data_IF_151226636876
#
_entry.id   IF_151226636876
#
_cell.length_a   1.000
_cell.length_b   1.000
_cell.length_c   1.000
_cell.angle_alpha   90.00
_cell.angle_beta   90.00
_cell.angle_gamma   90.00
#
_symmetry.space_group_name_H-M   'P 1'
#
loop_
_entity.id
_entity.type
_entity.pdbx_description
1 polymer ?
#
# COMPACT_ATOMS: atom_id res chain seq x y z
N UNK A 1 18.05 -3.25 -2.54
CA UNK A 1 16.37 -3.56 -2.16
C UNK A 1 15.95 -4.16 -3.80
N UNK A 2 15.98 -5.56 -3.58
CA UNK A 2 15.24 -6.35 -4.88
C UNK A 2 13.96 -6.33 -4.72
N UNK A 3 13.28 -6.42 -6.29
CA UNK A 3 11.81 -6.63 -6.14
C UNK A 3 10.87 -7.52 -4.99
N UNK A 4 11.56 -8.51 -4.75
CA UNK A 4 11.03 -9.47 -4.25
C UNK A 4 10.99 -9.18 -2.10
N UNK A 5 12.15 -8.10 -2.07
CA UNK A 5 12.36 -7.58 -0.83
C UNK A 5 11.75 -6.35 -0.90
N UNK A 6 11.28 -5.45 -2.13
CA UNK A 6 10.46 -4.60 -2.39
C UNK A 6 8.81 -4.95 -1.53
N UNK A 7 8.64 -6.08 -2.37
CA UNK A 7 6.96 -6.84 -2.26
C UNK A 7 6.53 -7.23 -0.48
N UNK A 8 7.87 -8.02 -0.08
CA UNK A 8 7.63 -8.50 1.25
C UNK A 8 7.77 -6.92 1.95
N UNK A 9 8.53 -6.14 1.93
CA UNK A 9 8.27 -4.98 3.05
C UNK A 9 6.93 -4.01 2.56
N UNK A 10 6.24 -4.07 1.25
CA UNK A 10 5.19 -3.55 1.31
C UNK A 10 3.70 -4.34 2.05
N UNK A 11 3.86 -5.85 2.47
CA UNK A 11 3.28 -6.51 2.21
C UNK A 11 3.58 -6.93 4.23
N UNK A 12 4.76 -6.51 4.49
CA UNK A 12 4.90 -6.66 6.14
C UNK A 12 4.21 -5.39 7.03
N UNK A 13 3.97 -4.03 6.05
CA UNK A 13 2.75 -3.24 6.29
C UNK A 13 1.56 -2.74 5.86
N UNK A 14 1.03 -4.53 6.06
CA UNK A 14 -0.15 -4.76 5.48
C UNK A 14 -0.82 -3.86 3.92
N UNK A 15 0.45 -3.00 3.84
CA UNK A 15 -0.25 -2.17 2.72
C UNK A 15 -0.51 -2.40 1.14
N UNK A 16 -1.67 -2.46 0.67
CA UNK A 16 -2.14 -2.55 -1.15
C UNK A 16 -0.99 -1.46 -1.35
N UNK A 17 -1.30 -2.07 -2.82
CA UNK A 17 0.21 -1.35 -4.20
C UNK A 17 -0.80 0.12 -4.19
N UNK A 18 -1.79 0.80 -4.07
CA UNK A 18 -2.55 2.10 -3.84
C UNK A 18 -1.75 2.61 -2.53
N UNK A 19 -2.35 1.98 -1.28
CA UNK A 19 -1.60 2.66 -0.40
C UNK A 19 -0.04 2.63 -0.23
N UNK A 20 0.37 1.93 -0.76
CA UNK A 20 2.22 2.28 -0.77
C UNK A 20 2.62 2.91 -1.68
N UNK A 21 1.70 3.30 -2.58
CA UNK A 21 2.02 4.69 -3.63
C UNK A 21 1.82 5.92 -3.16
N UNK A 22 0.38 5.54 -2.16
CA UNK A 22 0.08 7.53 -1.47
C UNK A 22 1.01 7.61 -0.33
N UNK A 23 1.72 6.66 0.10
CA UNK A 23 2.31 6.82 1.38
C UNK A 23 3.96 7.20 0.88
N UNK A 24 4.79 6.87 -0.24
CA UNK A 24 5.58 6.81 -1.24
C UNK A 24 5.31 8.50 -1.36
N UNK A 25 4.82 8.95 -1.95
CA UNK A 25 4.03 9.61 -2.94
C UNK A 25 4.18 9.47 -4.07
N UNK A 26 4.27 8.06 -4.81
CA UNK A 26 4.43 7.51 -5.99
C UNK A 26 3.21 7.45 -6.90
N UNK A 27 3.29 7.67 -8.07
CA UNK A 27 2.12 7.08 -8.80
C UNK A 27 2.04 5.06 -8.50
N UNK A 28 1.21 4.64 -8.50
CA UNK A 28 0.72 2.96 -8.36
C UNK A 28 1.77 2.12 -9.43
N UNK A 29 1.73 2.86 -10.68
CA UNK A 29 2.40 1.84 -11.84
C UNK A 29 3.89 1.74 -11.19
N UNK A 30 4.66 2.78 -10.71
CA UNK A 30 6.14 2.90 -9.83
C UNK A 30 5.86 1.31 -8.80
N UNK A 31 4.99 1.28 -7.90
CA UNK A 31 5.13 0.17 -7.16
C UNK A 31 4.92 -1.20 -8.18
N UNK A 32 4.05 -1.02 -9.29
CA UNK A 32 4.37 -2.43 -9.77
C UNK A 32 6.06 -2.11 -10.88
N UNK A 33 6.18 -1.63 -11.43
CA UNK A 33 7.82 -1.60 -11.85
C UNK A 33 8.64 -2.18 -10.67
N UNK A 34 8.78 -1.73 -10.01
CA UNK A 34 9.80 -2.07 -8.95
C UNK A 34 9.28 -3.41 -8.05
N UNK A 35 7.91 -3.89 -7.86
CA UNK A 35 7.62 -5.48 -7.41
C UNK A 35 8.12 -6.32 -8.82
N UNK A 36 8.19 -5.82 -9.92
CA UNK A 36 8.48 -6.87 -10.85
C UNK A 36 10.00 -6.62 -11.39
N UNK A 37 10.58 -5.81 -11.58
CA UNK A 37 11.89 -5.48 -11.75
C UNK A 37 12.18 -5.03 -12.96
N UNK A 38 11.08 -4.86 -13.37
CA UNK A 38 11.11 -4.58 -15.42
C UNK A 38 10.05 -3.21 -15.42
N UNK A 39 10.77 -2.19 -16.36
CA UNK A 39 9.49 -1.97 -17.50
C UNK A 39 9.51 -2.04 -18.81
N UNK A 40 8.50 -2.56 -19.67
CA UNK A 40 8.42 -2.44 -21.10
C UNK A 40 9.97 -3.77 -21.00
N UNK A 41 10.68 -4.91 -20.38
CA UNK A 41 11.55 -5.59 -20.87
C UNK A 41 13.08 -4.76 -20.87
N UNK A 42 13.39 -3.81 -19.95
CA UNK A 42 13.86 -3.36 -19.29
C UNK A 42 13.75 -2.98 -17.81
N UNK A 43 15.22 -3.71 -17.36
CA UNK A 43 15.43 -4.02 -15.82
C UNK A 43 14.95 -2.70 -15.01
N UNK A 44 14.18 -2.56 -14.09
CA UNK A 44 14.10 -1.24 -13.11
C UNK A 44 14.23 -1.20 -11.73
N UNK A 45 15.39 -0.39 -11.27
CA UNK A 45 15.68 -0.46 -10.26
C UNK A 45 15.15 0.37 -9.04
N UNK A 46 15.03 -0.03 -8.44
CA UNK A 46 14.67 0.82 -6.88
C UNK A 46 15.36 1.69 -6.42
N UNK A 47 14.90 3.47 -6.87
CA UNK A 47 16.18 4.50 -6.33
C UNK A 47 16.02 4.52 -4.84
N UNK A 48 17.46 5.39 -5.11
CA UNK A 48 18.02 5.62 -3.24
C UNK A 48 16.69 5.99 -2.19
N UNK A 49 16.32 6.87 -2.92
CA UNK A 49 15.54 7.48 -2.31
C UNK A 49 14.17 6.98 -1.78
N UNK A 50 13.82 6.42 -2.67
CA UNK A 50 12.60 5.10 -2.26
C UNK A 50 13.09 3.88 -1.25
N UNK A 51 14.25 3.56 -1.41
CA UNK A 51 14.64 2.57 -0.46
C UNK A 51 14.96 3.23 0.91
N UNK A 52 15.84 4.49 0.96
CA UNK A 52 15.20 5.17 2.42
C UNK A 52 14.55 5.39 3.22
N UNK A 53 13.29 5.72 2.32
CA UNK A 53 11.97 6.17 2.45
C UNK A 53 10.66 4.98 2.60
N UNK A 54 11.35 3.68 1.90
CA UNK A 54 10.79 2.56 2.65
C UNK A 54 11.31 2.09 4.00
N UNK A 55 12.38 2.68 5.06
CA UNK A 55 13.59 2.21 5.80
C UNK A 55 12.54 3.43 6.78
N UNK A 56 12.20 4.42 6.41
CA UNK A 56 11.88 5.45 7.57
C UNK A 56 10.04 5.04 7.44
N UNK A 57 9.53 4.80 6.67
CA UNK A 57 8.19 4.21 6.76
C UNK A 57 8.15 2.55 7.90
N UNK A 58 8.82 1.97 7.47
CA UNK A 58 9.72 0.50 8.81
C UNK A 58 9.70 1.32 10.12
N UNK A 59 10.38 2.29 10.17
CA UNK A 59 10.64 2.95 11.32
C UNK A 59 9.44 3.75 11.88
N UNK A 60 8.51 3.55 11.01
CA UNK A 60 6.95 4.58 11.70
C UNK A 60 6.74 6.29 11.29
N UNK A 61 8.22 6.49 10.66
CA UNK A 61 8.09 8.09 10.14
C UNK A 61 7.34 8.02 8.72
N UNK A 62 6.44 9.06 8.45
CA UNK A 62 6.13 8.83 7.49
C UNK A 62 6.49 10.74 6.51
N UNK A 63 6.91 11.24 7.22
CA UNK A 63 6.78 12.41 6.67
C UNK A 63 8.29 13.06 7.70
N UNK A 64 9.16 13.78 6.75
CA UNK A 64 10.24 14.94 7.53
C UNK A 64 10.35 16.19 6.68
N UNK A 65 10.26 17.26 7.63
CA UNK A 65 10.58 18.55 7.06
C UNK A 65 12.22 19.40 7.51
N UNK A 66 12.96 17.84 7.33
CA UNK A 66 14.50 18.40 7.54
C UNK A 66 14.93 19.14 8.89
N UNK A 67 14.15 18.73 9.83
CA UNK A 67 14.20 19.13 11.49
C UNK A 67 13.88 18.09 12.34
N UNK A 68 12.59 17.59 11.94
CA UNK A 68 11.80 16.72 12.73
C UNK A 68 11.17 15.74 12.20
N UNK A 69 11.34 14.41 12.17
CA UNK A 69 10.36 13.28 11.91
C UNK A 69 9.16 13.56 12.52
N UNK A 70 7.80 13.09 11.47
CA UNK A 70 6.48 13.03 11.72
C UNK A 70 6.34 12.18 11.29
N UNK A 71 5.92 10.99 12.87
CA UNK A 71 5.12 9.79 12.79
C UNK A 71 3.86 9.85 12.01
N UNK A 72 4.09 8.82 11.30
CA UNK A 72 3.01 8.26 10.30
C UNK A 72 1.26 7.78 10.30
N UNK A 73 0.81 7.52 10.44
CA UNK A 73 -1.01 6.88 10.55
C UNK A 73 -0.08 5.40 9.93
N UNK A 74 0.71 4.71 10.16
CA UNK A 74 1.29 3.19 9.56
C UNK A 74 -0.56 2.89 9.49
N UNK A 75 -0.93 2.45 8.15
CA UNK A 75 -2.68 2.43 8.18
C UNK A 75 -2.30 0.71 9.26
N UNK A 76 -3.00 0.34 10.36
CA UNK A 76 -2.94 -0.69 11.20
C UNK A 76 -3.67 -1.34 9.67
N UNK A 77 -3.12 -2.93 9.74
CA UNK A 77 -3.81 -3.66 8.86
C UNK A 77 -5.36 -3.99 8.97
N UNK A 78 -5.86 -3.16 8.21
CA UNK A 78 -7.18 -3.57 8.22
C UNK A 78 -7.78 -4.37 7.84
N UNK A 79 -8.39 -5.39 8.80
CA UNK A 79 -8.73 -6.20 8.45
C UNK A 79 -9.74 -6.18 7.08
N UNK A 80 -9.64 -7.10 6.09
CA UNK A 80 -10.26 -6.71 4.97
C UNK A 80 -11.37 -7.22 5.50
N UNK A 81 -12.67 -6.20 5.27
CA UNK A 81 -13.63 -5.88 5.68
C UNK A 81 -14.54 -6.85 4.47
N UNK A 82 -14.73 -8.27 5.63
CA UNK A 82 -16.04 -8.97 4.55
C UNK A 82 -17.17 -8.11 4.02
N UNK A 83 -17.36 -8.20 2.62
CA UNK A 83 -18.76 -7.64 2.00
C UNK A 83 -19.45 -8.80 2.86
N UNK A 84 -20.70 -7.87 4.21
CA UNK A 84 -21.78 -9.11 4.61
C UNK A 84 -22.71 -9.23 3.32
N UNK A 85 -22.93 -9.79 2.80
CA UNK A 85 -25.05 -10.12 1.72
C UNK A 85 -25.18 -9.65 2.36
N UNK A 86 -25.92 -8.27 1.97
CA UNK A 86 -27.05 -7.57 2.30
C UNK A 86 -28.54 -8.72 1.57
N UNK A 87 -29.09 -8.89 2.66
CA UNK A 87 -30.40 -9.57 2.86
C UNK A 87 -31.18 -8.97 1.24
N UNK A 88 -32.00 -9.45 0.80
CA UNK A 88 -33.40 -9.39 -0.64
C UNK A 88 -34.41 -8.80 0.39
N UNK A 89 -35.13 -7.56 0.19
CA UNK A 89 -36.14 -7.05 0.54
C UNK A 89 -36.95 -8.01 0.84
N UNK A 90 -37.93 -8.24 2.12
CA UNK A 90 -39.49 -8.72 2.16
C UNK A 90 -40.15 -8.32 1.59
N UNK A 91 -41.15 -8.63 0.28
CA UNK A 91 -42.01 -8.38 -0.09
C UNK A 91 -43.47 -8.01 1.08
N UNK A 92 -44.29 -7.39 0.96
CA UNK A 92 -45.09 -7.55 1.88
C UNK A 92 -46.34 -7.82 1.01
N UNK A 93 -47.02 -8.65 2.22
CA UNK A 93 -48.79 -9.38 1.77
C UNK A 93 -49.32 -9.04 0.61
N UNK A 94 -49.93 -10.05 -0.11
CA UNK A 94 -51.28 -10.32 -0.87
C UNK A 94 -51.71 -10.92 -0.47
N UNK A 95 -52.84 -10.82 0.55
CA UNK A 95 -54.11 -11.66 0.95
C UNK A 95 -55.19 -11.64 0.02
N UNK A 96 -55.51 -12.94 -0.21
CA UNK A 96 -56.75 -13.23 -0.96
C UNK A 96 -57.29 -14.69 -0.76
#
# INVERSE_FOLDING_TARGET
MTPELFRKWRKSLGLKQKDAAEVLGLKKRMIQYYEKGDRNGRPVEIPKAVRLACYALSAGIADFDGVTPVPGPVPAPVPASGTAPVPPPSDPAAGA
#
